data_IF_912281473457
#
_entry.id   IF_912281473457
#
_cell.length_a   1.000
_cell.length_b   1.000
_cell.length_c   1.000
_cell.angle_alpha   90.00
_cell.angle_beta   90.00
_cell.angle_gamma   90.00
#
_symmetry.space_group_name_H-M   'P 1'
#
loop_
_entity.id
_entity.type
_entity.pdbx_description
1 polymer ?
#
# COMPACT_ATOMS: atom_id res chain seq x y z
N UNK A 1 -15.12 -20.03 19.38
CA UNK A 1 -13.97 -20.71 18.22
C UNK A 1 -14.73 -20.42 16.71
N UNK A 2 -16.07 -20.34 16.87
CA UNK A 2 -16.87 -20.55 15.31
C UNK A 2 -16.73 -19.27 14.87
N UNK A 3 -16.90 -18.04 15.41
CA UNK A 3 -16.82 -16.40 15.55
C UNK A 3 -15.21 -16.46 14.76
N UNK A 4 -14.27 -16.75 15.69
CA UNK A 4 -12.79 -16.40 15.33
C UNK A 4 -12.72 -16.99 14.23
N UNK A 5 -13.02 -18.28 13.69
CA UNK A 5 -12.69 -18.47 12.42
C UNK A 5 -13.50 -17.79 11.35
N UNK A 6 -14.69 -17.28 11.66
CA UNK A 6 -15.42 -16.59 10.36
C UNK A 6 -14.95 -14.81 10.37
N UNK A 7 -14.38 -14.49 11.86
CA UNK A 7 -13.69 -13.40 11.41
C UNK A 7 -12.35 -13.33 10.70
N UNK A 8 -11.82 -14.85 10.73
CA UNK A 8 -10.36 -15.00 9.98
C UNK A 8 -10.97 -15.15 8.25
N UNK A 9 -11.51 -15.48 8.59
CA UNK A 9 -12.38 -15.77 7.23
C UNK A 9 -12.58 -14.52 6.09
N UNK A 10 -13.36 -13.63 7.13
CA UNK A 10 -13.47 -12.24 6.51
C UNK A 10 -12.29 -11.25 6.36
N UNK A 11 -11.83 -11.65 7.00
CA UNK A 11 -10.02 -10.90 6.51
C UNK A 11 -9.40 -11.20 5.79
N UNK A 12 -9.52 -12.66 5.79
CA UNK A 12 -9.04 -13.27 4.32
C UNK A 12 -9.33 -12.62 3.09
N UNK A 13 -10.82 -12.65 3.09
CA UNK A 13 -11.79 -12.01 1.59
C UNK A 13 -11.25 -10.68 1.74
N UNK A 14 -11.15 -10.15 2.75
CA UNK A 14 -11.28 -8.31 3.00
C UNK A 14 -9.83 -8.22 2.19
N UNK A 15 -8.85 -8.69 3.04
CA UNK A 15 -7.45 -8.51 2.54
C UNK A 15 -6.95 -9.20 1.15
N UNK A 16 -7.54 -10.13 0.73
CA UNK A 16 -7.24 -10.38 -0.66
C UNK A 16 -7.96 -9.56 -1.80
N UNK A 17 -9.08 -9.02 -1.63
CA UNK A 17 -9.59 -8.23 -2.66
C UNK A 17 -9.56 -6.54 -1.90
N UNK A 18 -8.79 -6.43 -0.88
CA UNK A 18 -8.71 -4.44 -0.59
C UNK A 18 -7.17 -4.32 -0.90
N UNK A 19 -6.81 -5.53 -1.47
CA UNK A 19 -5.15 -5.35 -1.43
C UNK A 19 -4.79 -4.13 -2.70
N UNK A 20 -5.24 -4.72 -3.84
CA UNK A 20 -4.76 -4.08 -5.58
C UNK A 20 -5.11 -2.66 -5.47
N UNK A 21 -6.68 -2.03 -4.27
CA UNK A 21 -6.81 -1.00 -4.58
C UNK A 21 -6.30 -0.02 -3.41
N UNK A 22 -6.26 -1.04 -2.42
CA UNK A 22 -5.40 -0.17 -1.16
C UNK A 22 -4.00 -0.19 -1.92
N UNK A 23 -3.04 -0.79 -2.36
CA UNK A 23 -1.79 -0.60 -2.53
C UNK A 23 -1.61 0.49 -3.96
N UNK A 24 -2.95 0.80 -4.97
CA UNK A 24 -2.73 1.56 -5.80
C UNK A 24 -2.59 3.16 -5.07
N UNK A 25 -3.84 3.09 -4.43
CA UNK A 25 -4.29 4.47 -3.52
C UNK A 25 -2.99 4.49 -2.43
N UNK A 26 -2.26 3.81 -1.89
CA UNK A 26 -1.12 4.18 -1.22
C UNK A 26 0.28 3.87 -1.59
N UNK A 27 0.63 3.85 -2.63
CA UNK A 27 1.72 3.57 -3.10
C UNK A 27 3.02 3.88 -2.96
N UNK A 28 2.41 6.19 -3.15
CA UNK A 28 3.11 6.79 -2.49
C UNK A 28 3.51 6.69 -1.30
N UNK A 29 2.97 6.06 -0.19
CA UNK A 29 2.98 6.39 1.33
C UNK A 29 3.80 5.15 1.91
N UNK A 30 3.32 4.85 1.42
CA UNK A 30 4.16 3.19 2.34
C UNK A 30 4.02 1.93 1.32
N UNK A 31 4.94 1.65 0.72
CA UNK A 31 5.59 0.41 0.04
C UNK A 31 5.24 -1.36 1.05
N UNK A 32 5.05 -2.43 0.64
CA UNK A 32 4.47 -3.51 0.75
C UNK A 32 5.41 -4.00 1.97
N UNK A 33 6.95 -3.71 2.04
CA UNK A 33 7.92 -3.97 2.96
C UNK A 33 7.74 -3.18 4.15
N UNK A 34 7.56 -2.01 3.85
CA UNK A 34 6.92 -0.93 4.91
C UNK A 34 5.59 -1.30 5.80
N UNK A 35 4.72 -1.77 5.11
CA UNK A 35 3.81 -2.83 5.56
C UNK A 35 3.56 -3.78 6.72
N UNK A 36 4.61 -4.30 6.25
CA UNK A 36 5.04 -5.55 7.13
C UNK A 36 6.13 -5.01 8.34
N UNK A 37 6.84 -3.89 8.23
CA UNK A 37 7.19 -3.79 9.77
C UNK A 37 5.93 -3.33 10.30
N UNK A 38 5.15 -2.32 10.24
CA UNK A 38 3.54 -2.19 10.74
C UNK A 38 3.22 -3.17 11.32
N UNK A 39 2.45 -4.34 10.52
CA UNK A 39 2.06 -5.41 10.84
C UNK A 39 2.81 -6.06 11.77
N UNK A 40 3.71 -6.35 11.64
CA UNK A 40 4.82 -7.23 12.80
C UNK A 40 5.04 -6.33 14.46
N UNK A 41 4.81 -5.01 14.13
CA UNK A 41 5.36 -3.87 15.36
C UNK A 41 3.40 -4.56 15.87
N UNK A 42 2.28 -4.02 14.95
CA UNK A 42 0.99 -4.59 15.69
C UNK A 42 0.71 -5.82 16.85
N UNK A 43 1.42 -7.29 15.47
CA UNK A 43 1.24 -8.20 15.98
C UNK A 43 2.23 -8.46 17.77
N UNK A 44 3.53 -7.93 17.65
CA UNK A 44 4.33 -8.22 18.86
C UNK A 44 3.37 -7.12 19.68
N UNK A 45 2.81 -5.83 19.30
CA UNK A 45 1.78 -5.01 20.40
C UNK A 45 0.94 -6.11 21.28
N UNK A 46 0.16 -6.92 20.15
CA UNK A 46 -0.87 -7.55 21.10
C UNK A 46 0.03 -8.80 21.48
N UNK A 47 0.94 -9.54 21.45
CA UNK A 47 1.80 -10.41 22.14
C UNK A 47 1.83 -9.99 23.58
N UNK A 48 2.86 -8.58 23.10
CA UNK A 48 3.43 -8.62 24.79
C UNK A 48 2.26 -7.90 25.67
N UNK A 49 1.48 -7.64 25.12
CA UNK A 49 0.10 -7.27 26.24
C UNK A 49 -0.06 -8.59 26.94
N UNK A 50 -0.14 -9.72 26.09
CA UNK A 50 -0.90 -11.04 26.30
C UNK A 50 0.20 -11.81 27.34
N UNK A 51 1.70 -11.56 27.01
CA UNK A 51 2.71 -11.91 28.04
C UNK A 51 2.30 -11.25 29.72
N UNK A 52 2.73 -9.68 29.42
CA UNK A 52 2.22 -8.70 30.56
C UNK A 52 1.08 -9.29 31.19
N UNK A 53 -0.50 -9.81 30.68
CA UNK A 53 -0.84 -10.03 31.63
C UNK A 53 -1.12 -11.38 31.78
N UNK A 54 -0.56 -12.82 31.01
CA UNK A 54 0.02 -14.15 31.61
C UNK A 54 1.05 -14.15 33.07
N UNK A 55 1.85 -13.09 33.11
CA UNK A 55 2.88 -12.97 33.59
C UNK A 55 2.53 -12.33 35.35
N UNK A 56 1.59 -11.15 35.07
CA UNK A 56 0.68 -11.21 36.26
C UNK A 56 -0.33 -12.27 37.03
N UNK A 57 -0.79 -13.11 35.93
CA UNK A 57 -1.65 -14.36 36.02
C UNK A 57 -0.70 -15.26 36.74
N UNK A 58 0.44 -15.18 36.68
CA UNK A 58 1.45 -16.12 37.46
C UNK A 58 1.28 -17.64 36.12
N UNK A 59 1.26 -17.32 35.28
CA UNK A 59 1.05 -18.34 34.37
C UNK A 59 1.77 -18.41 33.09
N UNK A 60 2.94 -17.99 33.01
CA UNK A 60 3.87 -17.37 32.12
C UNK A 60 5.26 -18.53 32.19
N UNK A 61 5.37 -19.17 31.06
CA UNK A 61 6.26 -20.02 30.70
C UNK A 61 7.60 -18.84 29.70
N UNK A 62 7.49 -17.68 29.84
CA UNK A 62 8.23 -16.64 28.64
C UNK A 62 9.45 -16.13 29.90
N UNK A 63 10.71 -16.14 29.01
CA UNK A 63 11.93 -15.31 29.51
C UNK A 63 11.60 -13.75 29.63
N UNK A 64 12.22 -13.09 30.67
CA UNK A 64 12.31 -11.74 31.13
C UNK A 64 12.77 -10.63 29.69
N UNK A 65 14.07 -12.00 29.29
CA UNK A 65 14.57 -11.51 27.87
C UNK A 65 13.67 -11.35 27.03
N UNK A 66 12.69 -12.12 26.54
CA UNK A 66 11.71 -12.75 25.29
C UNK A 66 10.91 -10.73 25.61
N UNK A 67 10.41 -10.66 26.64
CA UNK A 67 9.75 -9.57 26.91
C UNK A 67 10.35 -8.59 26.49
N UNK A 68 11.58 -8.48 27.09
CA UNK A 68 12.29 -6.99 26.97
C UNK A 68 12.47 -6.71 25.52
N UNK A 69 13.29 -7.20 25.01
CA UNK A 69 13.31 -7.69 23.50
C UNK A 69 12.53 -7.57 22.22
N UNK A 70 10.94 -8.34 23.25
CA UNK A 70 9.74 -7.90 21.86
C UNK A 70 8.97 -6.47 21.99
N UNK A 71 9.45 -6.05 23.35
CA UNK A 71 9.00 -4.59 23.98
C UNK A 71 10.01 -3.76 23.14
N UNK A 72 11.17 -3.58 22.86
CA UNK A 72 12.00 -2.95 22.25
C UNK A 72 11.63 -3.06 20.82
N UNK A 73 11.61 -4.02 20.16
CA UNK A 73 11.49 -4.46 18.49
C UNK A 73 9.78 -3.37 18.31
N UNK A 74 8.60 -3.77 19.14
CA UNK A 74 7.26 -3.42 19.49
C UNK A 74 7.70 -1.85 18.89
N UNK A 75 8.87 -0.70 20.09
CA UNK A 75 9.39 0.21 20.19
C UNK A 75 9.53 0.91 18.61
N UNK A 76 10.20 -0.06 18.22
CA UNK A 76 11.23 0.24 16.75
C UNK A 76 9.91 0.36 15.34
N UNK A 77 9.12 -0.87 15.55
CA UNK A 77 8.29 -0.69 14.72
C UNK A 77 6.94 0.33 13.97
N UNK A 78 6.52 1.06 16.10
CA UNK A 78 5.55 1.79 16.11
C UNK A 78 6.09 2.95 15.62
N UNK A 79 7.48 3.17 16.02
CA UNK A 79 8.39 4.40 15.36
C UNK A 79 8.35 4.80 14.26
N UNK A 80 8.28 4.11 13.44
CA UNK A 80 8.97 3.32 12.01
C UNK A 80 7.47 4.04 11.70
N UNK A 81 6.09 3.60 12.08
CA UNK A 81 4.84 3.66 11.54
C UNK A 81 4.75 5.27 11.56
N UNK A 82 5.33 5.84 12.88
CA UNK A 82 4.59 7.28 13.31
C UNK A 82 5.86 8.11 12.40
N UNK A 83 7.12 8.01 12.03
CA UNK A 83 8.12 8.58 10.85
C UNK A 83 7.16 8.43 9.68
N UNK A 84 6.71 7.48 9.26
CA UNK A 84 5.63 7.30 7.89
C UNK A 84 4.77 8.44 7.68
N UNK A 85 3.93 8.37 8.77
CA UNK A 85 2.58 9.09 9.15
C UNK A 85 3.18 10.45 9.00
N UNK A 86 4.25 10.70 9.95
CA UNK A 86 5.04 12.45 9.67
C UNK A 86 5.74 13.34 8.58
N UNK A 87 6.05 11.79 7.89
CA UNK A 87 7.20 12.49 6.47
C UNK A 87 6.49 11.74 5.15
N UNK A 88 5.43 11.05 5.06
CA UNK A 88 4.95 11.00 4.08
C UNK A 88 3.19 10.93 3.90
N UNK A 89 2.63 11.35 4.80
CA UNK A 89 1.00 11.77 4.36
C UNK A 89 0.71 12.84 4.72
N UNK A 90 0.07 13.66 3.89
CA UNK A 90 -0.50 15.03 3.22
C UNK A 90 -1.47 15.10 4.28
N UNK A 91 -2.37 14.06 4.35
CA UNK A 91 -3.48 14.84 4.62
C UNK A 91 -4.06 13.98 5.99
N UNK A 92 -5.01 14.61 7.16
CA UNK A 92 -4.93 13.87 8.76
C UNK A 92 -5.65 12.66 8.16
N UNK A 93 -7.06 12.80 7.10
CA UNK A 93 -7.29 11.01 7.07
C UNK A 93 -6.25 10.11 6.92
N UNK A 94 -5.32 10.45 5.20
CA UNK A 94 -4.09 9.24 5.52
C UNK A 94 -3.80 8.80 6.82
N UNK A 95 -3.37 9.60 7.32
CA UNK A 95 -2.60 9.68 8.91
C UNK A 95 -3.11 8.35 9.77
N UNK A 96 -4.75 9.02 9.95
CA UNK A 96 -5.74 7.75 10.90
C UNK A 96 -5.75 6.92 10.26
N UNK A 97 -5.91 6.54 9.02
CA UNK A 97 -6.32 5.64 7.92
C UNK A 97 -4.89 4.45 8.07
N UNK A 98 -3.99 4.85 7.81
CA UNK A 98 -2.55 4.07 7.59
C UNK A 98 -2.23 2.79 8.50
N UNK A 99 -2.35 2.93 9.96
CA UNK A 99 -1.83 1.78 10.39
C UNK A 99 -3.03 0.68 9.72
N UNK A 100 -4.39 1.06 9.26
CA UNK A 100 -5.16 -0.04 9.17
C UNK A 100 -4.65 -0.74 7.82
N UNK A 101 -4.13 0.30 6.94
CA UNK A 101 -4.43 -0.17 5.43
C UNK A 101 -2.68 -0.86 5.75
N UNK A 102 -1.82 -0.23 6.11
CA UNK A 102 -0.90 -1.26 6.53
C UNK A 102 -0.93 -2.43 6.58
N UNK A 103 -1.80 -2.71 7.90
CA UNK A 103 -1.96 -3.71 8.45
C UNK A 103 -2.60 -4.75 7.26
N UNK A 104 -3.85 -4.36 6.80
CA UNK A 104 -4.52 -4.58 5.46
C UNK A 104 -3.59 -5.29 4.28
N UNK A 105 -2.56 -4.81 3.65
CA UNK A 105 -2.00 -4.61 2.66
C UNK A 105 -0.59 -5.75 3.45
N UNK A 106 -0.13 -5.78 4.10
CA UNK A 106 0.37 -6.89 5.29
C UNK A 106 -0.41 -8.26 4.95
N UNK A 107 -1.44 -8.28 5.80
CA UNK A 107 -2.14 -9.77 5.62
C UNK A 107 -2.57 -10.25 4.55
N UNK A 108 -2.87 -8.77 3.50
CA UNK A 108 -3.22 -9.05 2.15
C UNK A 108 -2.50 -9.61 0.98
N UNK A 109 -0.85 -9.33 1.36
CA UNK A 109 -0.19 -9.86 0.73
C UNK A 109 0.47 -11.73 1.21
N UNK A 110 0.26 -11.13 2.40
CA UNK A 110 0.82 -13.20 2.63
C UNK A 110 -0.37 -14.16 2.41
N UNK A 111 -1.62 -13.75 2.07
CA UNK A 111 -2.97 -14.69 1.81
C UNK A 111 -2.82 -14.51 0.14
N UNK A 112 -2.18 -13.79 -0.58
CA UNK A 112 -1.45 -13.68 -1.82
C UNK A 112 -0.29 -14.62 -2.52
N UNK A 113 0.57 -14.61 -1.72
CA UNK A 113 1.27 -15.27 -1.92
C UNK A 113 0.87 -16.72 -1.37
N UNK A 114 0.39 -17.13 -0.41
CA UNK A 114 -0.39 -18.66 -0.17
C UNK A 114 -0.81 -18.82 -0.82
N UNK A 115 -2.11 -18.07 -1.97
CA UNK A 115 -3.25 -18.25 -2.86
C UNK A 115 -2.10 -18.43 -3.98
N UNK A 116 -0.75 -17.62 -4.46
CA UNK A 116 -0.25 -17.58 -5.86
C UNK A 116 0.84 -18.93 -5.46
N UNK A 117 1.13 -19.56 -4.43
CA UNK A 117 2.20 -21.11 -4.24
C UNK A 117 0.31 -21.87 -4.05
N UNK A 118 -0.52 -22.18 -4.36
CA UNK A 118 -1.70 -23.02 -3.46
C UNK A 118 -2.47 -23.05 -4.91
N UNK A 119 -2.86 -21.82 -5.58
CA UNK A 119 -3.97 -22.48 -6.96
C UNK A 119 -2.88 -21.33 -8.21
N UNK A 120 -1.58 -20.96 -7.90
CA UNK A 120 -0.58 -20.76 -9.13
C UNK A 120 -1.22 -19.43 -9.53
N UNK A 121 -2.02 -18.50 -8.74
CA UNK A 121 -2.50 -17.33 -9.57
C UNK A 121 -1.33 -16.25 -9.64
N UNK A 122 -1.08 -15.30 -10.43
CA UNK A 122 -0.41 -14.76 -10.84
C UNK A 122 0.00 -13.24 -9.46
N UNK A 123 0.90 -13.00 -8.85
CA UNK A 123 1.06 -11.61 -8.06
C UNK A 123 0.48 -10.60 -8.72
N UNK A 124 -0.36 -9.79 -8.81
CA UNK A 124 -0.41 -8.67 -8.99
C UNK A 124 0.30 -7.50 -8.16
N UNK A 125 0.96 -6.46 -8.91
CA UNK A 125 1.74 -5.39 -7.85
C UNK A 125 1.02 -4.69 -7.32
N UNK A 126 -0.14 -4.66 -8.37
CA UNK A 126 -1.17 -3.43 -7.79
C UNK A 126 -0.64 -1.57 -8.18
N UNK A 127 0.60 -1.66 -8.47
CA UNK A 127 1.56 -0.42 -8.72
C UNK A 127 0.91 -0.30 -9.93
N UNK A 128 0.47 0.61 -10.71
CA UNK A 128 0.42 1.28 -11.94
C UNK A 128 1.24 0.59 -12.80
N UNK A 129 1.19 0.25 -13.88
CA UNK A 129 2.38 -0.34 -14.84
C UNK A 129 2.99 1.28 -14.82
N UNK A 130 4.63 0.94 -14.54
CA UNK A 130 5.37 1.86 -15.06
C UNK A 130 5.22 1.94 -16.74
N UNK A 131 5.26 3.44 -17.02
CA UNK A 131 5.14 3.22 -18.64
C UNK A 131 3.25 3.54 -19.08
N UNK A 132 2.51 3.71 -18.48
CA UNK A 132 1.13 4.04 -18.37
C UNK A 132 1.06 5.07 -19.58
N UNK A 133 1.84 6.10 -19.04
CA UNK A 133 1.63 7.23 -19.48
C UNK A 133 2.96 7.49 -20.16
N UNK A 134 3.33 7.79 -21.61
CA UNK A 134 4.12 8.22 -22.76
C UNK A 134 4.99 9.51 -22.39
N UNK A 135 5.95 9.60 -22.60
CA UNK A 135 6.68 10.59 -22.24
C UNK A 135 6.43 12.16 -23.04
N UNK A 136 5.98 11.91 -24.10
CA UNK A 136 5.48 12.91 -25.27
C UNK A 136 4.42 11.86 -25.82
N UNK A 137 3.30 13.51 -26.02
CA UNK A 137 2.38 13.12 -26.50
C UNK A 137 1.73 13.98 -28.10
N UNK A 138 1.26 13.65 -28.80
CA UNK A 138 0.83 14.69 -30.26
C UNK A 138 -0.60 15.27 -29.88
N UNK A 139 -1.03 16.59 -30.29
CA UNK A 139 -2.49 16.37 -29.95
C UNK A 139 -3.02 16.11 -31.45
N UNK A 140 -4.05 16.10 -31.81
CA UNK A 140 -5.11 16.22 -33.40
C UNK A 140 -4.19 17.35 -34.27
N UNK A 141 -3.80 18.29 -33.51
CA UNK A 141 -3.20 19.14 -34.56
C UNK A 141 -1.86 19.01 -34.93
N UNK A 142 -0.93 18.24 -34.78
CA UNK A 142 0.34 17.58 -34.13
C UNK A 142 1.51 18.51 -33.27
N UNK A 143 0.52 19.21 -32.54
CA UNK A 143 1.50 19.80 -31.32
C UNK A 143 2.03 18.74 -30.15
N UNK A 144 3.15 18.92 -29.85
CA UNK A 144 3.96 18.23 -29.05
C UNK A 144 3.19 18.58 -27.68
N UNK A 145 2.92 17.47 -26.72
CA UNK A 145 2.83 18.08 -25.46
C UNK A 145 3.74 16.67 -24.64
N UNK A 146 5.29 17.82 -23.67
CA UNK A 146 5.79 16.98 -22.84
C UNK A 146 5.29 16.42 -21.27
N UNK A 147 5.77 15.47 -21.01
CA UNK A 147 4.98 14.70 -19.97
C UNK A 147 5.72 16.09 -18.51
N UNK A 148 4.95 16.50 -17.84
CA UNK A 148 5.71 17.56 -16.45
C UNK A 148 5.50 16.40 -15.51
N UNK A 149 5.00 15.90 -15.21
CA UNK A 149 4.60 15.27 -13.73
C UNK A 149 3.24 13.68 -14.18
N UNK A 150 3.94 13.39 -13.20
CA UNK A 150 3.12 11.80 -13.15
C UNK A 150 2.39 11.28 -11.42
N UNK A 151 1.31 11.62 -11.55
CA UNK A 151 0.96 10.98 -9.95
C UNK A 151 -0.07 9.74 -10.54
N UNK A 152 0.28 8.70 -9.55
CA UNK A 152 0.15 7.29 -9.87
C UNK A 152 -1.54 7.15 -10.61
N UNK A 153 -2.31 7.59 -11.33
CA UNK A 153 -3.44 7.91 -11.57
C UNK A 153 -3.61 8.75 -12.91
N UNK A 154 -3.00 9.51 -12.41
CA UNK A 154 -2.92 11.08 -13.85
C UNK A 154 -1.66 11.22 -14.00
N UNK A 155 -1.59 12.11 -15.58
CA UNK A 155 -0.27 12.28 -15.70
C UNK A 155 -0.54 14.09 -16.71
N UNK A 156 -0.22 14.66 -16.18
CA UNK A 156 0.41 16.29 -16.86
C UNK A 156 1.26 16.27 -17.83
N UNK A 157 0.36 17.09 -18.69
CA UNK A 157 1.60 17.13 -19.82
C UNK A 157 1.31 18.57 -20.42
N UNK A 158 2.09 19.54 -20.81
CA UNK A 158 2.70 20.80 -21.77
C UNK A 158 2.73 20.38 -22.89
N UNK A 159 2.73 21.79 -23.40
CA UNK A 159 2.87 21.61 -24.48
C UNK A 159 3.53 23.44 -25.01
N UNK A 160 4.88 23.60 -24.97
CA UNK A 160 6.32 24.64 -25.49
C UNK A 160 5.41 25.43 -26.62
N UNK A 161 4.91 24.86 -27.42
CA UNK A 161 4.26 25.93 -28.29
C UNK A 161 3.18 26.30 -28.10
N UNK A 162 1.80 26.03 -27.50
CA UNK A 162 1.09 26.57 -27.51
C UNK A 162 0.72 27.30 -26.11
N UNK A 163 1.68 26.62 -25.03
CA UNK A 163 1.79 27.14 -23.38
C UNK A 163 0.43 26.57 -23.05
N UNK A 164 -0.50 25.63 -23.61
CA UNK A 164 -1.46 24.81 -22.61
C UNK A 164 -0.83 23.26 -22.20
N UNK A 165 -1.29 23.52 -21.17
CA UNK A 165 -1.67 22.55 -20.07
C UNK A 165 -2.89 21.58 -20.56
N UNK A 166 -2.19 20.04 -20.51
CA UNK A 166 -3.28 19.16 -20.85
C UNK A 166 -2.94 17.60 -19.25
N UNK A 167 -4.35 17.85 -19.14
CA UNK A 167 -4.31 15.94 -18.06
C UNK A 167 -4.90 15.43 -18.38
N UNK A 168 -4.29 13.88 -18.27
CA UNK A 168 -5.38 12.33 -18.60
C UNK A 168 -5.21 12.14 -17.39
N UNK A 169 -6.28 10.94 -17.09
CA UNK A 169 -6.05 9.84 -15.84
C UNK A 169 -6.06 8.67 -16.73
N UNK A 170 -5.77 7.74 -15.85
CA UNK A 170 -5.73 6.45 -16.41
C UNK A 170 -6.50 5.66 -17.17
N UNK A 171 -7.99 6.24 -16.60
CA UNK A 171 -9.24 5.75 -17.56
C UNK A 171 -9.18 6.42 -18.67
N UNK A 172 -8.30 7.41 -18.90
CA UNK A 172 -8.71 7.90 -20.34
C UNK A 172 -7.48 7.40 -21.81
N UNK A 173 -6.93 6.55 -21.09
CA UNK A 173 -6.08 5.97 -22.14
C UNK A 173 -6.37 4.36 -22.32
N UNK A 174 -7.38 4.36 -22.94
CA UNK A 174 -7.63 2.67 -23.20
C UNK A 174 -6.70 1.76 -24.01
N UNK A 175 -6.12 2.37 -25.00
CA UNK A 175 -4.84 1.97 -25.21
C UNK A 175 -3.38 2.15 -24.91
N UNK A 176 -3.55 2.81 -23.76
CA UNK A 176 -1.94 3.92 -23.69
C UNK A 176 -2.09 5.09 -23.97
N UNK A 177 -2.77 5.42 -24.89
CA UNK A 177 -3.06 6.87 -25.26
C UNK A 177 -4.01 7.47 -25.23
N UNK A 178 -4.68 9.07 -24.76
CA UNK A 178 -6.10 9.28 -24.89
C UNK A 178 -6.42 9.80 -26.31
N UNK A 179 -8.18 9.39 -26.25
CA UNK A 179 -8.83 9.60 -27.56
C UNK A 179 -8.13 10.30 -28.57
N UNK A 180 -7.77 10.44 -29.80
CA UNK A 180 -7.31 11.47 -30.90
C UNK A 180 -6.03 11.68 -30.73
N UNK A 181 -5.24 11.41 -29.73
CA UNK A 181 -3.80 11.73 -29.39
C UNK A 181 -2.83 10.38 -29.87
N UNK A 182 -1.55 11.11 -30.05
CA UNK A 182 -0.60 9.99 -30.88
C UNK A 182 0.48 9.91 -29.90
N UNK A 183 1.43 8.72 -29.44
CA UNK A 183 2.41 8.36 -29.09
C UNK A 183 3.42 9.05 -30.18
N UNK A 184 4.56 10.07 -29.36
CA UNK A 184 5.79 10.21 -30.19
C UNK A 184 6.80 8.77 -29.76
#
# INVERSE_FOLDING_TARGET
>A
MIVLIIAAIVIMVLGFTAYNPLRRKYAGVIGVGGSYIVLLGVMLLFSSIGQIIGSITGKSNVSALEIILGVVIMLLCLGYMVFVMLTRCETVAQRILLPFVACLIGFGFVWRVLAAIVFHTPMESGKPAQGVFPDILYDPSENQFRKVNEGGDNARYYCEKTGQEAFFYASDLADGVPNGWRRG
#
